data_IF_880395065420
#
_entry.id   IF_880395065420
#
_cell.length_a   1.000
_cell.length_b   1.000
_cell.length_c   1.000
_cell.angle_alpha   90.00
_cell.angle_beta   90.00
_cell.angle_gamma   90.00
#
_symmetry.space_group_name_H-M   'P 1'
#
loop_
_entity.id
_entity.type
_entity.pdbx_description
1 polymer ?
#
# COMPACT_ATOMS: atom_id res chain seq x y z
N UNK A 1 0.43 9.15 51.29
CA UNK A 1 0.56 8.16 52.20
C UNK A 1 0.24 8.53 53.77
N UNK A 2 -0.79 9.31 54.45
CA UNK A 2 -1.46 9.31 55.45
C UNK A 2 -2.68 10.19 55.60
N UNK A 3 -3.79 9.57 54.69
CA UNK A 3 -5.18 9.87 54.35
C UNK A 3 -6.07 8.64 54.25
N UNK A 4 -5.71 8.17 54.05
CA UNK A 4 -5.98 6.33 53.33
C UNK A 4 -6.42 5.58 54.57
N UNK A 5 -5.88 5.74 55.67
CA UNK A 5 -5.77 4.87 56.98
C UNK A 5 -7.15 5.00 57.61
N UNK A 6 -7.93 6.13 57.68
CA UNK A 6 -9.02 6.49 58.93
C UNK A 6 -10.34 5.80 57.85
N UNK A 7 -10.31 5.66 57.22
CA UNK A 7 -11.57 5.10 56.26
C UNK A 7 -11.69 3.33 57.03
N UNK A 8 -10.34 2.45 57.34
CA UNK A 8 -10.43 1.66 57.35
C UNK A 8 -11.37 0.93 58.49
N UNK A 9 -11.32 1.69 59.50
CA UNK A 9 -11.75 1.16 60.86
C UNK A 9 -13.18 1.22 61.29
N UNK A 10 -13.82 2.24 60.57
CA UNK A 10 -15.01 1.67 60.48
C UNK A 10 -15.98 0.41 60.16
N UNK A 11 -15.57 -0.03 59.31
CA UNK A 11 -16.61 -0.99 58.21
C UNK A 11 -16.05 -2.35 59.20
N UNK A 12 -15.65 -2.51 60.12
CA UNK A 12 -15.34 -3.96 60.69
C UNK A 12 -16.52 -4.18 61.70
N UNK A 13 -17.91 -4.26 61.29
CA UNK A 13 -18.67 -4.56 62.78
C UNK A 13 -20.04 -4.85 61.44
N UNK A 14 -20.49 -6.13 61.30
CA UNK A 14 -21.69 -6.34 60.58
C UNK A 14 -21.72 -7.25 59.90
N UNK A 15 -22.71 -8.38 60.17
CA UNK A 15 -22.36 -9.75 59.33
C UNK A 15 -22.94 -9.85 58.04
N UNK A 16 -21.87 -9.97 57.20
CA UNK A 16 -22.59 -10.07 56.07
C UNK A 16 -21.38 -11.61 55.26
N UNK A 17 -21.63 -12.12 54.44
CA UNK A 17 -21.71 -13.66 53.90
C UNK A 17 -20.56 -14.05 53.45
N UNK A 18 -19.89 -14.60 53.26
CA UNK A 18 -18.49 -15.38 52.78
C UNK A 18 -18.12 -15.27 51.30
N UNK A 19 -19.22 -14.77 50.45
CA UNK A 19 -18.87 -14.81 48.98
C UNK A 19 -18.51 -13.51 47.90
N UNK A 20 -17.99 -12.58 48.80
CA UNK A 20 -18.07 -11.05 49.11
C UNK A 20 -16.37 -11.01 48.90
N UNK A 21 -15.40 -12.05 49.41
CA UNK A 21 -14.14 -11.95 49.87
C UNK A 21 -13.02 -12.10 48.76
N UNK A 22 -14.03 -12.70 47.65
CA UNK A 22 -13.02 -13.16 46.25
C UNK A 22 -13.28 -11.83 45.08
N UNK A 23 -13.99 -11.17 44.96
CA UNK A 23 -14.32 -10.26 44.02
C UNK A 23 -13.27 -9.00 43.85
N UNK A 24 -12.37 -8.82 45.27
CA UNK A 24 -11.99 -7.76 45.21
C UNK A 24 -10.05 -7.85 45.24
N UNK A 25 -10.17 -9.32 45.08
CA UNK A 25 -8.77 -9.98 44.44
C UNK A 25 -8.55 -10.24 43.15
N UNK A 26 -9.32 -9.87 42.20
CA UNK A 26 -9.64 -10.26 40.96
C UNK A 26 -9.60 -8.58 40.60
N UNK A 27 -9.16 -7.53 40.86
CA UNK A 27 -9.00 -6.35 40.11
C UNK A 27 -7.41 -6.02 40.73
N UNK A 28 -6.79 -6.37 41.35
CA UNK A 28 -5.41 -6.13 41.60
C UNK A 28 -4.86 -6.89 40.23
N UNK A 29 -4.64 -7.77 39.85
CA UNK A 29 -3.89 -8.27 38.85
C UNK A 29 -3.92 -7.57 37.28
N UNK A 30 -5.10 -7.40 36.94
CA UNK A 30 -4.75 -6.22 35.92
C UNK A 30 -4.42 -5.03 35.78
N UNK A 31 -3.54 -4.50 36.71
CA UNK A 31 -3.00 -3.08 36.41
C UNK A 31 -1.45 -3.35 36.45
N UNK A 32 -0.95 -4.34 35.75
CA UNK A 32 0.86 -4.52 35.86
C UNK A 32 1.46 -4.73 34.11
N UNK A 33 -0.07 -4.97 33.30
CA UNK A 33 0.71 -5.28 31.99
C UNK A 33 0.07 -4.43 30.74
N UNK A 34 -0.14 -3.13 31.14
CA UNK A 34 -0.14 -2.61 29.35
C UNK A 34 1.38 -2.10 29.22
N UNK A 35 1.76 -2.45 28.16
CA UNK A 35 2.34 -2.04 27.10
C UNK A 35 2.65 -2.72 26.42
N UNK A 36 1.95 -2.80 24.85
CA UNK A 36 2.24 -3.02 23.48
C UNK A 36 2.38 -4.40 23.14
N UNK A 37 0.86 -5.04 22.46
CA UNK A 37 1.63 -5.04 21.11
C UNK A 37 0.07 -5.53 19.96
N UNK A 38 0.35 -4.96 18.62
CA UNK A 38 -0.37 -4.12 17.97
C UNK A 38 -0.95 -5.49 17.29
N UNK A 39 -2.42 -5.29 16.66
CA UNK A 39 -3.06 -6.00 15.84
C UNK A 39 -2.15 -6.78 14.85
N UNK A 40 -3.24 -8.06 14.56
CA UNK A 40 -3.25 -8.98 13.98
C UNK A 40 -4.24 -8.61 12.85
N UNK A 41 -4.57 -9.08 11.46
CA UNK A 41 -5.23 -9.17 10.76
C UNK A 41 -4.67 -10.23 9.80
N UNK A 42 -5.14 -11.71 9.07
CA UNK A 42 -4.78 -12.50 8.71
C UNK A 42 -4.52 -12.92 7.21
N UNK A 43 -4.07 -13.31 6.43
CA UNK A 43 -4.00 -14.61 5.49
C UNK A 43 -2.92 -15.24 4.78
N UNK A 44 -3.09 -16.65 5.24
CA UNK A 44 -2.72 -17.45 4.25
C UNK A 44 -2.61 -18.93 4.70
N UNK A 45 -2.93 -19.98 4.10
CA UNK A 45 -3.57 -20.85 4.52
C UNK A 45 -2.18 -22.52 4.03
N UNK A 46 -2.55 -24.00 4.15
CA UNK A 46 -2.50 -24.23 5.91
C UNK A 46 -1.41 -25.62 5.36
N UNK A 47 -0.48 -25.89 6.31
CA UNK A 47 0.24 -26.86 6.35
C UNK A 47 -0.74 -28.03 7.56
N UNK A 48 -0.63 -29.47 6.91
CA UNK A 48 -1.52 -30.72 7.55
C UNK A 48 -0.82 -30.85 8.97
N UNK A 49 -1.50 -30.90 10.03
CA UNK A 49 -0.99 -32.10 11.04
C UNK A 49 -1.33 -33.40 10.93
N UNK A 50 0.17 -33.74 11.25
CA UNK A 50 0.28 -35.30 11.48
C UNK A 50 0.59 -35.43 13.20
N UNK A 51 -0.50 -35.94 13.91
CA UNK A 51 -0.59 -36.24 14.86
C UNK A 51 0.39 -37.66 15.59
N UNK A 52 1.43 -37.25 16.43
CA UNK A 52 2.48 -38.38 16.93
C UNK A 52 2.24 -37.74 18.58
N UNK A 53 2.11 -39.04 19.46
CA UNK A 53 2.69 -38.91 20.96
C UNK A 53 3.73 -39.48 20.53
N UNK A 54 4.49 -39.16 21.58
CA UNK A 54 5.56 -39.91 22.51
C UNK A 54 5.74 -39.65 23.40
N UNK A 55 5.89 -39.69 25.02
CA UNK A 55 6.46 -39.77 25.86
C UNK A 55 7.90 -40.11 25.95
N UNK A 56 9.02 -39.21 26.64
CA UNK A 56 9.73 -39.77 27.81
C UNK A 56 11.16 -40.05 26.39
N UNK A 57 12.41 -39.10 27.16
CA UNK A 57 13.69 -39.55 27.59
C UNK A 57 14.60 -38.73 27.93
N UNK A 58 15.34 -38.24 28.71
CA UNK A 58 16.33 -37.48 29.31
C UNK A 58 17.87 -37.80 28.52
N UNK A 59 17.91 -36.91 27.80
CA UNK A 59 19.41 -36.22 27.94
C UNK A 59 20.03 -35.26 27.88
N UNK A 60 20.81 -34.47 28.79
CA UNK A 60 21.48 -33.49 28.56
C UNK A 60 22.68 -33.60 27.47
N UNK A 61 22.83 -33.38 26.37
CA UNK A 61 23.85 -33.53 25.62
C UNK A 61 24.16 -32.29 25.46
N UNK A 62 25.22 -31.31 25.47
CA UNK A 62 25.97 -30.22 25.54
C UNK A 62 26.36 -30.43 24.78
N UNK A 63 25.95 -29.83 23.39
CA UNK A 63 26.52 -28.92 22.12
C UNK A 63 26.75 -27.66 22.01
N UNK A 64 28.01 -27.58 21.99
CA UNK A 64 28.89 -26.15 21.79
C UNK A 64 27.80 -25.23 20.68
N UNK A 65 27.54 -24.47 22.03
CA UNK A 65 27.34 -23.27 20.78
C UNK A 65 28.30 -22.24 19.59
N UNK A 66 28.41 -23.41 18.88
CA UNK A 66 29.40 -22.91 17.64
C UNK A 66 28.79 -23.23 16.50
N UNK A 67 27.48 -23.92 16.40
CA UNK A 67 27.14 -24.54 14.77
C UNK A 67 25.57 -23.76 14.35
N UNK A 68 25.08 -22.95 15.30
CA UNK A 68 23.87 -22.46 15.41
C UNK A 68 23.90 -21.00 14.49
N UNK A 69 25.26 -20.55 14.53
CA UNK A 69 24.96 -19.06 13.51
C UNK A 69 25.21 -19.58 11.81
N UNK A 70 25.35 -20.81 11.49
CA UNK A 70 25.25 -21.22 10.23
C UNK A 70 24.34 -21.13 9.41
N UNK A 71 23.54 -22.05 9.79
CA UNK A 71 21.80 -22.74 9.45
C UNK A 71 20.94 -21.35 9.81
N UNK A 72 21.23 -20.08 9.81
CA UNK A 72 20.02 -19.27 10.07
C UNK A 72 20.09 -18.06 8.52
N UNK A 73 21.16 -18.52 7.55
CA UNK A 73 21.11 -17.93 7.07
C UNK A 73 20.78 -18.62 5.44
N UNK A 74 20.12 -19.48 5.37
CA UNK A 74 19.57 -19.79 4.08
C UNK A 74 18.14 -20.09 3.80
N UNK A 75 17.14 -19.62 5.00
CA UNK A 75 15.74 -19.13 4.33
C UNK A 75 14.86 -17.51 4.54
N UNK A 76 15.67 -16.83 3.62
CA UNK A 76 14.89 -15.42 3.65
C UNK A 76 15.48 -15.23 2.19
N UNK A 77 15.56 -16.26 0.91
CA UNK A 77 15.42 -15.55 0.31
C UNK A 77 13.72 -16.10 -0.57
N UNK A 78 12.56 -15.37 -0.89
CA UNK A 78 11.73 -15.45 -1.91
C UNK A 78 12.32 -14.78 -3.00
N UNK A 79 13.33 -16.06 -3.52
CA UNK A 79 14.58 -15.55 -4.97
C UNK A 79 13.25 -14.29 -5.73
N UNK A 80 13.81 -12.93 -5.13
CA UNK A 80 13.76 -11.98 -6.00
C UNK A 80 13.58 -12.25 -7.39
N UNK A 81 12.63 -12.45 -8.36
CA UNK A 81 12.00 -12.33 -9.62
C UNK A 81 13.32 -11.27 -10.24
N UNK A 82 14.40 -11.77 -10.76
CA UNK A 82 15.47 -10.91 -11.58
C UNK A 82 14.68 -9.86 -12.62
N UNK A 83 14.84 -8.95 -12.64
CA UNK A 83 14.34 -8.22 -13.33
C UNK A 83 15.09 -8.30 -14.62
N UNK A 84 15.41 -8.16 -16.10
CA UNK A 84 16.23 -7.97 -17.21
C UNK A 84 16.44 -6.60 -17.21
N UNK A 85 17.95 -6.38 -17.42
CA UNK A 85 18.17 -4.89 -17.39
C UNK A 85 18.44 -4.22 -18.83
N UNK A 86 19.06 -3.84 -19.16
CA UNK A 86 19.13 -2.72 -20.61
C UNK A 86 20.55 -3.92 -21.02
N UNK A 87 20.26 -4.44 -22.06
CA UNK A 87 21.63 -4.98 -22.95
C UNK A 87 23.04 -4.13 -22.46
N UNK A 88 24.13 -5.11 -21.85
CA UNK A 88 25.23 -5.04 -21.61
C UNK A 88 26.27 -5.37 -23.52
N UNK A 89 27.20 -4.11 -23.92
CA UNK A 89 27.96 -4.12 -24.53
C UNK A 89 28.28 -5.65 -24.65
N UNK A 90 28.95 -7.10 -23.59
CA UNK A 90 29.35 -8.00 -23.44
C UNK A 90 28.23 -9.14 -24.59
N UNK A 91 26.61 -8.73 -23.89
CA UNK A 91 25.91 -9.58 -24.37
C UNK A 91 25.24 -8.85 -26.40
N UNK A 92 25.80 -7.91 -26.25
CA UNK A 92 25.43 -7.26 -27.66
C UNK A 92 26.54 -8.20 -28.44
N UNK A 93 27.93 -7.94 -28.12
CA UNK A 93 28.86 -8.57 -28.98
C UNK A 93 29.02 -10.13 -28.82
N UNK A 94 28.34 -10.99 -27.80
CA UNK A 94 28.36 -12.11 -27.86
C UNK A 94 26.98 -12.88 -28.37
N UNK A 95 26.11 -12.04 -28.93
CA UNK A 95 24.67 -12.23 -29.79
C UNK A 95 23.56 -12.91 -28.86
N UNK A 96 23.79 -12.34 -27.40
CA UNK A 96 23.30 -13.17 -26.12
C UNK A 96 21.68 -12.04 -26.42
N UNK A 97 20.61 -12.50 -26.39
CA UNK A 97 19.32 -11.95 -26.29
C UNK A 97 19.32 -11.18 -25.07
N UNK A 98 18.94 -9.90 -25.28
CA UNK A 98 18.88 -8.71 -24.11
C UNK A 98 17.70 -7.58 -24.32
N UNK A 99 17.58 -6.73 -23.80
CA UNK A 99 16.22 -6.19 -23.35
C UNK A 99 17.15 -4.57 -24.24
N UNK A 100 16.76 -3.94 -25.50
CA UNK A 100 17.06 -3.24 -25.95
C UNK A 100 16.66 -2.03 -25.70
N UNK A 101 15.76 -2.05 -25.63
CA UNK A 101 14.02 -1.32 -24.96
C UNK A 101 13.86 -1.78 -23.86
N UNK A 102 13.62 -1.16 -22.80
CA UNK A 102 13.08 -1.15 -21.61
C UNK A 102 11.65 -0.38 -21.95
N UNK A 103 10.72 -1.01 -21.09
CA UNK A 103 9.45 -0.39 -20.93
C UNK A 103 9.78 0.92 -19.48
N UNK A 104 9.57 1.69 -19.96
CA UNK A 104 9.36 2.69 -19.01
C UNK A 104 8.69 2.13 -17.40
N UNK A 105 9.15 2.37 -16.09
CA UNK A 105 8.91 1.74 -14.81
C UNK A 105 7.62 1.73 -14.47
N UNK A 106 6.81 3.31 -14.97
CA UNK A 106 5.37 3.53 -14.14
C UNK A 106 5.20 4.06 -15.75
N UNK A 107 3.68 4.45 -16.28
CA UNK A 107 2.75 4.77 -17.34
C UNK A 107 1.65 5.48 -16.28
N UNK A 108 1.40 6.62 -16.66
CA UNK A 108 0.44 7.64 -16.03
C UNK A 108 -0.68 8.14 -17.15
N UNK A 109 -1.71 7.60 -17.61
CA UNK A 109 -2.40 8.44 -18.41
C UNK A 109 -4.01 8.57 -18.36
N UNK A 110 -4.57 10.01 -18.51
CA UNK A 110 -6.07 9.82 -18.50
C UNK A 110 -6.78 8.90 -18.89
N UNK A 111 -8.20 8.25 -18.23
CA UNK A 111 -8.90 7.31 -18.53
C UNK A 111 -9.67 7.91 -20.18
N UNK A 112 -9.42 7.04 -21.28
CA UNK A 112 -9.40 7.03 -22.89
C UNK A 112 -9.03 7.57 -23.27
N UNK A 113 -7.49 7.72 -22.94
CA UNK A 113 -6.19 7.23 -23.80
C UNK A 113 -5.53 6.39 -24.44
N UNK A 114 -4.69 6.36 -25.35
CA UNK A 114 -4.46 5.23 -25.57
C UNK A 114 -3.04 4.91 -25.00
N UNK A 115 -2.08 4.35 -24.23
CA UNK A 115 -0.96 3.78 -23.95
C UNK A 115 -0.10 2.80 -25.00
N UNK A 116 1.25 3.36 -24.55
CA UNK A 116 2.18 1.81 -25.27
C UNK A 116 3.38 2.03 -24.69
N UNK A 117 3.68 0.69 -24.50
CA UNK A 117 4.55 0.43 -23.86
C UNK A 117 5.67 -0.33 -24.49
N UNK A 118 6.78 0.01 -24.03
CA UNK A 118 7.95 -0.42 -25.13
C UNK A 118 8.84 -1.75 -24.81
N UNK A 119 8.93 -2.66 -25.42
CA UNK A 119 9.71 -3.95 -25.06
C UNK A 119 10.74 -4.72 -26.51
N UNK A 120 11.72 -3.81 -26.65
CA UNK A 120 12.55 -4.25 -27.80
C UNK A 120 13.86 -4.80 -27.72
N UNK A 121 13.74 -6.22 -28.00
CA UNK A 121 14.45 -7.55 -27.67
C UNK A 121 15.67 -7.25 -28.75
N UNK A 122 17.08 -7.11 -28.38
CA UNK A 122 18.43 -7.23 -29.35
C UNK A 122 18.69 -9.13 -29.49
N UNK A 123 19.28 -9.54 -30.77
CA UNK A 123 19.33 -10.50 -30.96
C UNK A 123 18.83 -12.23 -30.55
N UNK A 124 17.12 -11.49 -31.21
CA UNK A 124 16.02 -12.67 -30.35
C UNK A 124 16.29 -13.91 -31.04
N UNK A 125 15.89 -14.47 -29.94
CA UNK A 125 15.92 -16.19 -30.40
C UNK A 125 14.62 -16.66 -29.78
N UNK A 126 14.39 -16.02 -28.79
CA UNK A 126 12.87 -16.25 -27.95
C UNK A 126 11.68 -16.05 -28.42
N UNK A 127 10.58 -16.35 -28.13
CA UNK A 127 9.30 -15.76 -28.19
C UNK A 127 9.08 -14.89 -27.24
N UNK A 128 8.51 -13.51 -27.59
CA UNK A 128 7.95 -12.55 -26.49
C UNK A 128 6.58 -12.70 -26.37
N UNK A 129 6.21 -12.38 -25.56
CA UNK A 129 4.87 -12.58 -24.94
C UNK A 129 4.66 -11.28 -24.15
N UNK A 130 3.66 -10.32 -23.84
CA UNK A 130 3.54 -9.65 -22.63
C UNK A 130 2.41 -10.40 -21.62
N UNK A 131 2.34 -10.03 -20.22
CA UNK A 131 1.58 -10.64 -19.03
C UNK A 131 0.79 -9.22 -18.88
N UNK A 132 -0.03 -9.23 -18.80
CA UNK A 132 -1.12 -8.39 -18.04
C UNK A 132 -2.15 -8.68 -16.65
N UNK A 133 -1.31 -8.06 -15.55
CA UNK A 133 -1.39 -8.61 -14.38
C UNK A 133 -1.40 -10.04 -14.33
N UNK A 134 -2.14 -10.80 -14.06
CA UNK A 134 -2.17 -12.42 -13.23
C UNK A 134 -2.11 -13.20 -15.26
N UNK A 135 -3.11 -12.40 -16.23
CA UNK A 135 -3.10 -13.07 -17.56
C UNK A 135 -1.65 -13.21 -18.30
N UNK A 136 -1.72 -13.58 -19.21
CA UNK A 136 -0.73 -14.19 -20.51
C UNK A 136 -1.75 -13.87 -21.58
N UNK A 137 -1.51 -12.66 -21.92
CA UNK A 137 -1.76 -12.06 -23.34
C UNK A 137 -1.81 -12.54 -24.65
N UNK A 138 -1.06 -13.87 -24.81
CA UNK A 138 -0.38 -14.60 -26.15
C UNK A 138 0.86 -13.77 -26.29
N UNK A 139 1.20 -15.11 -27.72
CA UNK A 139 2.52 -14.85 -28.59
C UNK A 139 1.93 -13.94 -29.83
N UNK A 140 0.73 -14.11 -30.19
CA UNK A 140 0.28 -13.67 -31.31
C UNK A 140 0.42 -12.02 -31.42
N UNK A 141 -0.39 -11.00 -32.22
CA UNK A 141 0.45 -9.57 -32.72
C UNK A 141 -1.53 -9.11 -32.23
N UNK A 142 -2.60 -10.09 -32.62
CA UNK A 142 -3.82 -9.61 -31.93
C UNK A 142 -3.57 -10.53 -30.57
N UNK A 143 -4.10 -9.90 -29.67
CA UNK A 143 -3.77 -10.29 -28.08
C UNK A 143 -5.21 -10.86 -27.79
N UNK A 144 -5.24 -11.57 -26.70
CA UNK A 144 -6.48 -12.42 -26.10
C UNK A 144 -6.73 -10.26 -25.17
N UNK A 145 -8.09 -9.95 -24.85
CA UNK A 145 -8.37 -9.60 -24.07
C UNK A 145 -9.07 -7.82 -25.28
N UNK A 146 -9.80 -8.57 -26.60
CA UNK A 146 -10.59 -7.93 -27.63
C UNK A 146 -9.53 -6.74 -28.21
N UNK A 147 -10.44 -6.10 -28.93
CA UNK A 147 -9.93 -5.46 -29.98
C UNK A 147 -8.79 -4.28 -29.20
N UNK A 148 -8.59 -4.07 -28.18
CA UNK A 148 -8.06 -2.82 -27.53
C UNK A 148 -6.98 -3.43 -27.29
N UNK A 149 -6.65 -4.77 -27.02
CA UNK A 149 -4.91 -4.84 -26.84
C UNK A 149 -4.17 -5.30 -27.82
N UNK A 150 -2.95 -4.83 -28.90
CA UNK A 150 -2.38 -5.19 -29.95
C UNK A 150 -0.76 -5.26 -29.12
N UNK A 151 0.14 -6.31 -30.18
CA UNK A 151 1.48 -5.76 -29.99
C UNK A 151 1.61 -5.14 -31.39
N UNK A 152 2.54 -4.12 -31.55
CA UNK A 152 2.79 -3.80 -32.60
C UNK A 152 4.47 -3.09 -32.53
N UNK A 153 4.96 -2.78 -33.50
CA UNK A 153 6.40 -2.97 -34.40
C UNK A 153 6.91 -3.86 -35.11
N UNK A 154 8.19 -3.75 -36.03
CA UNK A 154 8.73 -4.64 -36.49
C UNK A 154 9.20 -5.71 -35.61
N UNK A 155 8.49 -7.04 -35.97
CA UNK A 155 9.20 -8.33 -35.33
C UNK A 155 10.65 -8.71 -35.68
N UNK A 156 11.35 -8.80 -36.87
CA UNK A 156 12.25 -8.79 -37.83
C UNK A 156 13.46 -7.90 -37.04
N UNK A 157 13.23 -7.07 -36.31
CA UNK A 157 13.58 -5.97 -35.47
C UNK A 157 13.66 -6.17 -33.92
N UNK A 158 12.72 -7.25 -33.45
CA UNK A 158 13.22 -7.84 -32.01
C UNK A 158 12.12 -6.59 -31.70
N UNK A 159 10.82 -5.78 -31.98
CA UNK A 159 9.82 -5.33 -31.54
C UNK A 159 8.47 -5.85 -31.23
N UNK A 160 8.31 -5.54 -29.76
CA UNK A 160 7.19 -6.23 -29.30
C UNK A 160 6.39 -5.40 -28.54
N UNK A 161 6.33 -4.22 -28.94
CA UNK A 161 5.63 -2.87 -27.89
C UNK A 161 4.18 -3.16 -27.91
N UNK A 162 3.44 -3.21 -26.72
CA UNK A 162 2.57 -3.39 -26.04
C UNK A 162 1.11 -2.15 -26.27
N UNK A 163 -0.16 -2.42 -27.10
CA UNK A 163 -0.53 -0.90 -26.93
C UNK A 163 -1.99 -1.24 -26.25
N UNK A 164 -2.26 -0.50 -25.55
CA UNK A 164 -3.91 -0.13 -24.77
C UNK A 164 -4.19 0.65 -25.29
N UNK A 165 -5.35 0.64 -26.50
CA UNK A 165 -6.19 2.22 -26.60
C UNK A 165 -7.44 2.03 -25.97
N UNK A 166 -7.92 3.36 -25.35
CA UNK A 166 -9.36 3.72 -24.69
C UNK A 166 -9.06 2.91 -23.19
N UNK A 167 -8.05 3.01 -22.76
CA UNK A 167 -7.63 2.70 -21.19
C UNK A 167 -8.83 3.18 -20.39
N UNK A 168 -9.11 2.20 -19.14
CA UNK A 168 -10.41 2.15 -18.37
C UNK A 168 -9.46 1.76 -16.91
N UNK A 169 -10.14 2.17 -15.82
CA UNK A 169 -9.47 2.05 -14.63
C UNK A 169 -9.44 0.57 -14.32
N UNK A 170 -9.85 -0.60 -15.01
CA UNK A 170 -9.43 -2.00 -15.27
C UNK A 170 -8.51 -2.59 -15.46
N UNK A 171 -7.75 -1.46 -16.61
CA UNK A 171 -6.62 -2.10 -17.05
C UNK A 171 -5.21 -1.26 -15.76
N UNK A 172 -5.48 -0.18 -15.39
CA UNK A 172 -4.63 -0.41 -14.31
C UNK A 172 -3.98 -1.47 -13.48
N UNK A 173 -2.68 -1.51 -12.98
CA UNK A 173 -2.07 -2.93 -12.43
C UNK A 173 -0.50 -3.01 -13.28
N UNK A 174 -0.06 -4.04 -13.20
CA UNK A 174 1.14 -4.66 -13.03
C UNK A 174 1.10 -4.98 -14.77
N UNK A 175 2.07 -4.61 -15.71
CA UNK A 175 2.33 -5.30 -17.27
C UNK A 175 4.02 -6.41 -17.07
N UNK A 176 4.44 -6.92 -17.76
CA UNK A 176 5.47 -7.81 -17.59
C UNK A 176 5.70 -7.85 -19.05
N UNK A 177 6.80 -7.39 -19.74
CA UNK A 177 7.44 -7.91 -20.82
C UNK A 177 8.58 -9.03 -20.76
N UNK A 178 7.88 -10.74 -21.19
CA UNK A 178 8.82 -11.70 -21.22
C UNK A 178 9.15 -12.45 -22.47
N UNK A 179 10.47 -12.81 -22.38
CA UNK A 179 11.47 -13.41 -23.46
C UNK A 179 11.78 -14.89 -22.89
N UNK A 180 11.34 -16.00 -24.12
CA UNK A 180 11.63 -17.77 -23.31
C UNK A 180 12.76 -17.96 -23.33
N UNK A 181 13.46 -18.27 -22.73
CA UNK A 181 14.79 -19.06 -22.87
C UNK A 181 14.81 -20.00 -24.14
N UNK A 182 16.07 -20.33 -24.60
CA UNK A 182 16.50 -21.16 -25.32
C UNK A 182 18.06 -21.61 -25.24
N UNK A 183 17.83 -22.86 -24.30
CA UNK A 183 18.71 -23.80 -23.63
C UNK A 183 19.84 -23.76 -24.53
N UNK A 184 19.50 -24.94 -25.50
CA UNK A 184 20.26 -25.53 -26.34
C UNK A 184 21.49 -24.06 -27.35
N UNK A 185 21.10 -22.10 -26.96
CA UNK A 185 22.28 -21.71 -27.72
C UNK A 185 22.09 -20.78 -26.55
N UNK A 186 21.91 -21.60 -25.46
CA UNK A 186 22.34 -20.61 -24.04
C UNK A 186 21.77 -19.30 -24.10
N UNK A 187 20.51 -18.53 -24.20
CA UNK A 187 19.98 -17.70 -24.48
C UNK A 187 19.50 -17.85 -23.03
N UNK A 188 19.18 -16.46 -22.55
CA UNK A 188 18.49 -16.41 -21.16
C UNK A 188 16.92 -16.02 -20.93
N UNK A 189 16.60 -16.17 -19.79
CA UNK A 189 15.01 -15.45 -19.85
C UNK A 189 15.05 -14.39 -20.04
N UNK A 190 13.90 -13.84 -20.40
CA UNK A 190 14.13 -11.82 -19.98
C UNK A 190 12.54 -11.77 -19.73
N UNK A 191 12.93 -10.94 -18.73
CA UNK A 191 11.31 -10.53 -17.78
C UNK A 191 11.50 -8.78 -17.51
N UNK A 192 10.75 -8.06 -17.45
CA UNK A 192 10.97 -6.57 -17.31
C UNK A 192 9.15 -6.08 -17.14
N UNK A 193 9.12 -6.03 -15.70
CA UNK A 193 7.44 -5.76 -15.02
C UNK A 193 7.68 -3.84 -15.55
N UNK A 194 6.55 -3.14 -15.74
CA UNK A 194 6.19 -2.05 -16.01
C UNK A 194 4.80 -1.70 -14.89
N UNK A 195 4.39 -0.54 -14.57
CA UNK A 195 2.74 -0.51 -14.07
C UNK A 195 2.10 0.61 -14.52
N UNK A 196 1.26 0.36 -14.95
CA UNK A 196 0.07 1.76 -15.76
C UNK A 196 -0.77 2.25 -14.92
N UNK A 197 -1.16 3.59 -14.33
CA UNK A 197 -2.16 3.98 -13.85
C UNK A 197 -2.71 4.80 -14.57
N UNK A 198 -4.17 4.74 -14.59
CA UNK A 198 -5.33 5.22 -15.18
C UNK A 198 -5.41 6.36 -14.57
N UNK A 199 -5.73 7.36 -14.74
CA UNK A 199 -5.92 9.12 -14.01
C UNK A 199 -7.52 8.99 -14.42
N UNK A 200 -8.01 9.37 -13.09
CA UNK A 200 -9.44 9.52 -12.93
C UNK A 200 -9.15 10.84 -12.41
N UNK A 201 -10.21 11.94 -12.98
CA UNK A 201 -10.34 13.61 -12.47
C UNK A 201 -11.74 12.97 -11.48
N UNK A 202 -11.31 13.76 -10.13
CA UNK A 202 -12.61 13.33 -9.32
C UNK A 202 -13.83 14.31 -9.39
N UNK A 203 -14.44 13.84 -8.26
CA UNK A 203 -15.76 14.75 -8.43
C UNK A 203 -15.49 16.15 -8.01
N UNK A 204 -16.10 17.14 -8.92
CA UNK A 204 -16.31 18.27 -8.24
C UNK A 204 -16.05 18.87 -6.63
N UNK A 205 -15.25 19.28 -6.50
CA UNK A 205 -15.07 19.50 -5.03
C UNK A 205 -16.32 20.38 -4.08
N UNK A 206 -17.15 19.50 -3.42
CA UNK A 206 -17.97 19.90 -2.37
C UNK A 206 -17.89 20.50 -0.86
N UNK A 207 -18.32 21.45 -0.43
CA UNK A 207 -17.99 22.14 0.99
C UNK A 207 -19.25 21.63 1.50
N UNK A 208 -18.87 21.08 2.80
CA UNK A 208 -19.76 20.88 3.92
C UNK A 208 -19.49 21.05 5.20
N UNK A 209 -20.59 21.71 6.01
CA UNK A 209 -20.39 22.36 7.16
C UNK A 209 -21.21 20.95 8.09
N UNK A 210 -20.42 20.94 9.45
CA UNK A 210 -21.18 19.98 9.67
C UNK A 210 -21.47 17.87 9.50
N UNK A 211 -20.63 17.82 8.26
CA UNK A 211 -21.27 16.86 7.38
C UNK A 211 -22.93 17.09 6.54
N UNK A 212 -22.87 18.57 7.03
CA UNK A 212 -24.28 18.94 5.90
C UNK A 212 -23.80 19.46 4.68
N UNK A 213 -24.86 19.25 3.63
CA UNK A 213 -24.56 20.71 2.65
C UNK A 213 -24.72 21.65 2.71
N UNK A 214 -24.21 22.92 2.21
CA UNK A 214 -23.96 24.35 2.55
C UNK A 214 -25.06 24.95 1.55
N UNK A 215 -26.58 25.65 2.50
CA UNK A 215 -27.50 25.94 1.45
C UNK A 215 -27.18 26.90 1.04
N UNK A 216 -27.00 27.58 -0.87
CA UNK A 216 -26.55 28.47 -1.59
C UNK A 216 -25.25 28.92 -1.52
N UNK A 217 -24.10 28.32 -0.71
CA UNK A 217 -22.43 28.77 -0.95
C UNK A 217 -22.28 30.03 0.47
N UNK A 218 -23.33 29.96 1.13
CA UNK A 218 -23.37 30.99 2.14
C UNK A 218 -23.09 30.14 3.31
N UNK A 219 -22.14 30.70 4.19
CA UNK A 219 -22.07 30.06 5.78
C UNK A 219 -21.74 31.60 6.42
N UNK A 220 -22.83 31.27 7.05
CA UNK A 220 -23.52 32.40 8.30
C UNK A 220 -22.95 31.91 9.48
N UNK A 221 -21.98 32.72 10.51
CA UNK A 221 -21.54 32.29 11.63
C UNK A 221 -21.99 33.18 12.54
N UNK A 222 -23.21 32.86 12.67
CA UNK A 222 -23.98 34.13 13.55
C UNK A 222 -23.54 34.22 15.27
N UNK A 223 -22.88 35.34 16.12
CA UNK A 223 -22.78 35.48 17.39
C UNK A 223 -23.61 35.75 17.97
N UNK A 224 -23.96 34.92 19.02
CA UNK A 224 -23.30 35.05 20.17
C UNK A 224 -23.34 34.09 21.16
N UNK A 225 -22.65 32.65 20.64
CA UNK A 225 -22.53 31.65 21.24
C UNK A 225 -21.28 31.67 21.45
N UNK A 226 -20.45 31.11 23.11
CA UNK A 226 -19.34 31.41 23.29
C UNK A 226 -18.25 30.54 22.68
N UNK A 227 -18.15 29.50 21.88
CA UNK A 227 -17.70 28.75 21.30
C UNK A 227 -18.24 27.93 20.25
N UNK A 228 -18.73 29.10 18.89
CA UNK A 228 -19.59 28.09 17.82
C UNK A 228 -18.43 27.20 17.30
N UNK A 229 -18.30 26.25 17.36
CA UNK A 229 -17.67 25.10 16.64
C UNK A 229 -18.19 24.68 15.30
N UNK A 230 -17.62 25.41 14.22
CA UNK A 230 -18.07 25.24 12.86
C UNK A 230 -17.03 24.34 12.35
N UNK A 231 -17.05 22.96 11.77
CA UNK A 231 -16.34 22.30 11.50
C UNK A 231 -16.72 22.53 9.48
N UNK A 232 -15.50 22.86 9.05
CA UNK A 232 -16.26 23.01 7.34
C UNK A 232 -15.15 21.93 6.68
N UNK A 233 -15.77 20.81 5.71
CA UNK A 233 -14.89 19.59 5.28
C UNK A 233 -15.08 19.92 4.06
N UNK A 234 -14.45 19.65 2.68
CA UNK A 234 -14.25 19.81 1.80
C UNK A 234 -14.12 17.84 0.69
N UNK A 235 -14.75 18.23 -0.12
CA UNK A 235 -15.34 16.34 -0.29
C UNK A 235 -14.95 16.18 -1.94
N UNK A 236 -13.73 15.57 -2.39
CA UNK A 236 -13.48 15.23 -3.91
C UNK A 236 -13.66 13.75 -3.94
N UNK A 237 -14.59 12.82 -4.94
CA UNK A 237 -14.88 11.69 -4.72
C UNK A 237 -14.01 11.06 -5.88
N UNK A 238 -13.70 10.08 -5.86
CA UNK A 238 -13.10 8.85 -7.25
C UNK A 238 -12.20 9.38 -7.67
N UNK A 239 -11.16 10.47 -7.50
CA UNK A 239 -10.03 10.92 -8.29
C UNK A 239 -9.02 9.39 -8.06
N UNK A 240 -8.16 9.14 -9.29
CA UNK A 240 -7.10 8.65 -8.94
C UNK A 240 -5.59 8.89 -9.86
N UNK A 241 -4.84 9.93 -9.08
CA UNK A 241 -4.43 9.66 -7.71
C UNK A 241 -5.86 10.26 -6.85
N UNK A 242 -5.91 10.11 -5.85
CA UNK A 242 -7.23 10.93 -4.65
C UNK A 242 -6.30 12.11 -5.04
N UNK A 243 -7.10 13.23 -4.48
CA UNK A 243 -6.80 14.81 -5.35
C UNK A 243 -6.38 15.23 -3.46
N UNK A 244 -5.64 16.12 -3.78
CA UNK A 244 -4.45 16.71 -2.69
C UNK A 244 -5.56 18.44 -2.49
N UNK A 245 -6.25 18.38 -0.95
CA UNK A 245 -6.83 19.78 -1.13
C UNK A 245 -5.55 20.97 -0.44
N UNK A 246 -5.92 22.31 -0.33
CA UNK A 246 -5.41 23.53 -0.52
C UNK A 246 -6.50 24.16 0.34
N UNK A 247 -6.96 24.85 1.49
CA UNK A 247 -7.77 25.42 2.19
C UNK A 247 -6.74 27.01 2.43
N UNK A 248 -7.73 28.07 1.77
CA UNK A 248 -7.56 29.37 0.93
C UNK A 248 -8.31 30.22 2.06
N UNK A 249 -7.99 30.95 3.39
CA UNK A 249 -9.00 32.81 3.37
C UNK A 249 -8.70 33.39 2.97
N UNK A 250 -8.98 34.46 2.27
CA UNK A 250 -8.65 35.81 1.97
C UNK A 250 -7.40 35.69 0.87
N UNK A 251 -7.66 34.51 0.03
CA UNK A 251 -6.04 34.01 -0.85
C UNK A 251 -4.58 33.54 -0.40
N UNK A 252 -5.07 33.82 1.19
CA UNK A 252 -3.69 33.28 2.15
C UNK A 252 -3.99 31.81 2.17
N UNK A 253 -2.70 30.55 2.16
CA UNK A 253 -2.44 29.48 2.70
C UNK A 253 -3.31 29.38 4.11
N UNK A 254 -3.93 28.58 4.58
CA UNK A 254 -3.83 28.60 5.88
C UNK A 254 -3.30 28.12 7.32
N UNK A 255 -2.54 27.22 6.10
CA UNK A 255 -1.25 26.85 7.21
C UNK A 255 -0.37 27.78 7.04
N UNK A 256 0.04 28.78 6.11
CA UNK A 256 0.63 29.87 6.46
C UNK A 256 0.59 30.72 7.36
N UNK A 257 -0.86 31.15 7.49
CA UNK A 257 -1.90 31.82 8.54
C UNK A 257 -1.45 31.51 9.95
N UNK A 258 -1.36 30.03 10.01
CA UNK A 258 -1.03 29.46 11.62
C UNK A 258 0.49 29.58 11.95
N UNK A 259 1.42 29.92 11.09
CA UNK A 259 2.92 29.93 11.51
C UNK A 259 3.06 31.27 11.24
N UNK A 260 2.41 32.27 11.04
CA UNK A 260 2.39 33.55 11.55
C UNK A 260 2.15 34.02 12.47
N UNK A 261 2.96 34.14 13.80
CA UNK A 261 2.54 34.62 14.85
C UNK A 261 2.20 36.18 15.43
N UNK A 262 1.97 36.95 13.93
CA UNK A 262 1.82 38.37 14.09
C UNK A 262 0.78 38.94 13.16
N UNK A 263 -0.35 37.82 13.04
CA UNK A 263 -2.01 37.59 12.82
C UNK A 263 -2.74 38.59 14.29
N UNK A 264 -3.48 39.64 13.53
CA UNK A 264 -4.17 40.68 14.66
C UNK A 264 -5.31 39.13 15.09
N UNK A 265 -5.37 39.05 16.37
CA UNK A 265 -6.39 38.07 17.22
C UNK A 265 -7.44 37.69 16.59
N UNK A 266 -8.10 39.03 16.27
CA UNK A 266 -9.37 39.04 15.00
C UNK A 266 -9.24 38.24 13.82
N UNK A 267 -8.41 38.16 13.51
CA UNK A 267 -8.16 37.46 12.15
C UNK A 267 -7.22 36.57 12.45
N UNK A 268 -7.16 35.85 13.85
CA UNK A 268 -6.50 34.25 13.45
C UNK A 268 -7.79 33.70 13.31
N UNK A 269 -7.88 32.60 13.25
CA UNK A 269 -8.96 31.89 12.83
C UNK A 269 -8.64 30.69 14.09
N UNK A 270 -9.83 30.71 14.83
CA UNK A 270 -10.15 30.62 15.94
C UNK A 270 -10.00 29.16 16.22
N UNK A 271 -9.85 28.27 15.78
CA UNK A 271 -9.69 26.77 15.78
C UNK A 271 -10.13 25.99 14.47
N UNK A 272 -9.18 25.23 13.93
CA UNK A 272 -9.17 23.87 12.65
C UNK A 272 -9.29 23.08 13.06
N UNK A 273 -10.41 22.28 12.34
CA UNK A 273 -10.62 20.65 11.67
C UNK A 273 -10.31 20.41 10.83
N UNK A 274 -8.93 19.61 10.36
CA UNK A 274 -9.12 19.79 8.68
C UNK A 274 -8.66 17.91 8.80
N UNK A 275 -10.07 17.11 8.84
CA UNK A 275 -10.44 16.17 8.10
C UNK A 275 -9.73 15.46 7.03
N UNK A 276 -8.78 15.40 6.51
CA UNK A 276 -8.54 15.09 5.17
C UNK A 276 -8.87 12.90 4.96
N UNK A 277 -9.87 13.45 4.54
CA UNK A 277 -10.57 12.08 4.20
C UNK A 277 -10.62 11.61 2.57
N UNK A 278 -9.64 11.20 2.29
CA UNK A 278 -8.79 10.40 0.92
C UNK A 278 -9.64 8.69 0.66
#
# INVERSE_FOLDING_TARGET
MQLLLAAFESASKGPLKATYRRRLWSILLQVIVHRKVARACEFTPPIVCFSLYSNLLESVILIPVASCLVIIARLANAARVSQSQLCTEEEMAKGTQCMKVLPEANYSYPRGYTVDMLCVIANQHGKVQWRAKAVLLGYDRSLIGGPRFSMFGDPSKGEHNLRISNISEEDAGEYECQVTPVENLEQPLLRRRTYLTVLVIPSHPEMKVNDLPLPKDELIISQPDPDPRVEVACYARNGVPPPNFIWLLNDMNLNELANTSNMPEYSKPKHFNLNRQG
#
